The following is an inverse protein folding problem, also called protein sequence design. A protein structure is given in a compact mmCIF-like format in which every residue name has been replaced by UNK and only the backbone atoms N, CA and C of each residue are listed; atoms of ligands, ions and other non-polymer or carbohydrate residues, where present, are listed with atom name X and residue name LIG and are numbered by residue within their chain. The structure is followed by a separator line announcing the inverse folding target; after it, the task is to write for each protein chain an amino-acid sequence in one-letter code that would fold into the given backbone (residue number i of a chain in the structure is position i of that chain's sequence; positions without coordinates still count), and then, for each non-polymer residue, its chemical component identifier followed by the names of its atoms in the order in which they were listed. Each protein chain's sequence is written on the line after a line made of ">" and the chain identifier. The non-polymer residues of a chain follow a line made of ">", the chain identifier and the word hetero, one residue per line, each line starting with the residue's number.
data_IF_412155448126
#
_entry.id   IF_412155448126
#
_cell.length_a   1.000
_cell.length_b   1.000
_cell.length_c   1.000
_cell.angle_alpha   90.00
_cell.angle_beta   90.00
_cell.angle_gamma   90.00
#
_symmetry.space_group_name_H-M   'P 1'
#
loop_
_entity.id
_entity.type
_entity.pdbx_description
1 polymer ?
#
# COMPACT_ATOMS: atom_id res chain seq x y z
N UNK A 1 22.52 19.84 16.45
CA UNK A 1 21.69 20.35 16.41
C UNK A 1 21.03 19.51 15.20
N UNK A 2 19.68 19.02 15.52
CA UNK A 2 19.32 18.02 14.04
C UNK A 2 18.39 19.16 13.17
N UNK A 3 18.53 19.30 12.05
CA UNK A 3 18.21 19.68 11.25
C UNK A 3 16.60 19.12 11.16
N UNK A 4 15.36 19.52 11.73
CA UNK A 4 14.19 19.60 11.69
C UNK A 4 13.65 20.39 11.20
N UNK A 5 13.89 21.45 10.58
CA UNK A 5 13.17 22.96 10.69
C UNK A 5 12.95 23.52 9.32
N UNK A 6 12.53 22.53 8.42
CA UNK A 6 11.94 22.63 6.93
C UNK A 6 11.34 21.78 6.15
N UNK A 7 10.45 21.18 6.81
CA UNK A 7 9.38 20.70 6.14
C UNK A 7 8.49 21.94 6.32
N UNK A 8 8.49 22.35 5.31
CA UNK A 8 7.33 23.38 4.76
C UNK A 8 5.73 22.27 5.07
N UNK A 9 4.77 22.71 5.12
CA UNK A 9 2.94 21.86 4.93
C UNK A 9 2.85 21.36 3.27
N UNK A 10 3.73 22.25 2.51
CA UNK A 10 3.42 22.52 1.06
C UNK A 10 4.64 21.33 0.50
N UNK A 11 5.64 20.79 1.36
CA UNK A 11 6.28 20.19 0.40
C UNK A 11 6.42 18.67 0.84
N UNK A 12 5.12 18.29 1.59
CA UNK A 12 4.81 17.28 1.46
C UNK A 12 4.01 17.36 -0.32
N UNK A 13 4.85 16.56 -0.75
CA UNK A 13 4.46 15.87 -1.99
C UNK A 13 3.85 14.92 -2.36
N UNK A 14 2.05 15.01 -1.63
CA UNK A 14 0.94 14.05 -2.03
C UNK A 14 0.82 15.00 -3.66
N UNK A 15 1.07 13.73 -5.02
CA UNK A 15 0.73 14.49 -5.55
C UNK A 15 -1.06 14.05 -5.64
N UNK A 16 -1.36 15.25 -5.20
CA UNK A 16 -2.33 15.96 -5.16
C UNK A 16 -2.84 16.39 -6.69
N UNK A 17 -3.72 15.49 -7.55
CA UNK A 17 -4.13 15.50 -8.81
C UNK A 17 -4.98 16.99 -8.18
N UNK A 18 -5.35 18.43 -8.77
CA UNK A 18 -5.91 19.39 -8.36
C UNK A 18 -7.20 19.18 -8.48
N UNK A 19 -7.47 17.80 -9.02
CA UNK A 19 -9.30 17.45 -8.75
C UNK A 19 -9.40 16.62 -7.69
N UNK A 20 -8.30 16.62 -6.70
CA UNK A 20 -8.76 15.40 -5.16
C UNK A 20 -10.15 16.58 -4.63
N UNK A 21 -11.21 16.05 -4.29
CA UNK A 21 -12.44 16.91 -3.97
C UNK A 21 -11.61 16.91 -2.21
N UNK A 22 -11.71 17.77 -1.87
CA UNK A 22 -11.10 18.56 -0.12
C UNK A 22 -12.23 17.68 0.45
N UNK A 23 -13.51 17.07 0.20
CA UNK A 23 -14.06 15.95 1.26
C UNK A 23 -13.94 14.49 1.26
N UNK A 24 -12.81 14.51 0.81
CA UNK A 24 -12.35 12.70 0.41
C UNK A 24 -12.01 12.64 1.57
N UNK A 25 -12.27 11.59 2.47
CA UNK A 25 -12.21 11.22 3.38
C UNK A 25 -10.66 9.97 3.30
N UNK A 26 -10.75 10.10 2.12
CA UNK A 26 -9.40 8.94 2.50
C UNK A 26 -8.18 9.26 2.16
N UNK A 27 -8.17 10.71 2.18
CA UNK A 27 -6.80 11.63 2.52
C UNK A 27 -6.65 12.49 3.78
N UNK A 28 -7.47 11.86 4.43
CA UNK A 28 -7.70 12.41 5.83
C UNK A 28 -6.22 12.34 6.61
N UNK A 29 -5.57 13.23 6.73
CA UNK A 29 -3.80 12.95 7.44
C UNK A 29 -4.08 13.10 8.83
N UNK A 30 -3.37 12.90 9.66
CA UNK A 30 -3.30 13.46 11.12
C UNK A 30 -1.61 13.87 11.25
N UNK A 31 -0.70 15.11 12.38
CA UNK A 31 -0.10 14.97 12.29
C UNK A 31 1.01 14.61 13.36
N UNK A 32 2.23 13.97 12.98
CA UNK A 32 2.45 13.19 14.12
C UNK A 32 4.31 13.85 13.85
N UNK A 33 4.57 14.57 15.34
CA UNK A 33 6.00 15.35 15.08
C UNK A 33 6.13 16.33 14.17
N UNK A 34 4.88 16.66 13.94
CA UNK A 34 4.72 17.53 12.40
C UNK A 34 5.15 16.87 11.02
N UNK A 35 5.18 15.75 10.92
CA UNK A 35 4.99 14.91 9.60
C UNK A 35 3.90 14.29 9.41
N UNK A 36 3.38 14.02 8.08
CA UNK A 36 2.05 13.86 8.05
C UNK A 36 1.93 12.16 7.82
N UNK A 37 0.71 11.78 8.42
CA UNK A 37 0.39 10.68 8.59
C UNK A 37 -1.06 10.31 8.00
N UNK A 38 -1.26 8.88 6.64
CA UNK A 38 -2.85 9.13 6.75
C UNK A 38 -3.26 8.09 7.19
N UNK A 39 -4.70 8.55 7.59
CA UNK A 39 -5.39 7.46 8.57
C UNK A 39 -6.47 6.57 8.51
N UNK A 40 -6.24 6.21 6.86
CA UNK A 40 -6.33 5.00 6.49
C UNK A 40 -5.68 3.97 5.90
N UNK A 41 -4.58 3.75 6.79
CA UNK A 41 -3.22 2.61 5.98
C UNK A 41 -3.40 1.43 6.91
N UNK A 42 -2.75 0.68 6.75
CA UNK A 42 -2.95 -0.60 6.85
C UNK A 42 -2.18 -0.63 8.39
N UNK A 43 -0.98 0.51 8.45
CA UNK A 43 0.32 0.91 9.32
C UNK A 43 1.43 2.03 8.75
N UNK A 44 1.84 2.17 9.67
CA UNK A 44 3.02 3.11 9.49
C UNK A 44 4.36 2.95 10.21
N UNK A 45 5.12 3.59 9.84
CA UNK A 45 6.49 4.06 10.75
C UNK A 45 6.95 5.33 10.58
N UNK A 46 6.93 6.21 11.63
CA UNK A 46 7.77 6.60 11.97
C UNK A 46 9.22 6.79 12.24
N UNK A 47 10.22 7.30 11.68
CA UNK A 47 11.34 7.08 11.31
C UNK A 47 12.25 8.08 11.47
N UNK A 48 13.54 8.50 11.60
CA UNK A 48 14.77 8.98 11.69
C UNK A 48 15.41 9.00 11.10
N UNK A 49 15.76 9.93 10.06
CA UNK A 49 16.86 9.49 8.94
C UNK A 49 18.18 9.36 9.33
N UNK A 50 18.83 7.91 9.20
CA UNK A 50 20.20 7.34 9.35
C UNK A 50 21.14 8.03 8.79
N UNK A 51 20.88 7.18 7.39
CA UNK A 51 22.00 7.33 5.94
C UNK A 51 20.99 7.50 4.87
N UNK A 52 21.52 8.37 4.21
CA UNK A 52 21.27 8.45 2.86
C UNK A 52 22.66 7.76 1.85
N UNK A 53 22.16 7.24 1.10
CA UNK A 53 23.08 7.02 -0.73
C UNK A 53 22.31 7.22 -1.90
N UNK A 54 23.31 7.69 -2.90
CA UNK A 54 22.89 7.61 -4.26
C UNK A 54 23.33 6.74 -4.42
N UNK A 55 23.01 5.85 -5.61
CA UNK A 55 22.97 4.56 -6.31
C UNK A 55 22.37 4.93 -7.58
N UNK A 56 23.65 5.15 -8.48
CA UNK A 56 22.67 5.73 -10.17
C UNK A 56 21.97 6.71 -9.82
N UNK A 57 20.52 6.52 -10.37
CA UNK A 57 19.43 7.48 -10.38
C UNK A 57 18.55 7.60 -9.16
N UNK A 58 18.98 6.79 -8.14
CA UNK A 58 17.96 6.69 -7.26
C UNK A 58 18.83 7.56 -5.54
N UNK A 59 18.13 7.61 -4.90
CA UNK A 59 18.10 8.09 -3.38
C UNK A 59 18.10 6.78 -2.90
N UNK A 60 18.64 6.10 -1.67
CA UNK A 60 17.99 5.06 -0.75
C UNK A 60 18.53 5.80 0.63
N UNK A 61 17.06 5.66 1.06
CA UNK A 61 17.51 6.05 2.52
C UNK A 61 17.38 5.26 3.51
N UNK A 62 17.91 5.16 4.72
CA UNK A 62 17.81 4.44 5.99
C UNK A 62 17.32 4.92 6.89
N UNK A 63 15.77 4.95 7.62
CA UNK A 63 15.95 5.46 8.29
C UNK A 63 15.27 4.29 9.67
N UNK A 64 15.84 4.79 10.96
CA UNK A 64 15.47 3.99 12.45
C UNK A 64 14.42 4.47 13.05
N UNK A 65 13.81 3.11 12.60
CA UNK A 65 12.14 3.44 13.25
C UNK A 65 11.75 4.02 15.20
N UNK A 66 11.27 4.81 14.81
CA UNK A 66 11.31 5.29 16.50
C UNK A 66 9.85 5.62 16.63
N UNK A 67 9.02 5.11 16.14
CA UNK A 67 7.62 4.86 16.09
C UNK A 67 6.75 3.72 15.11
N UNK A 68 5.64 2.74 15.76
CA UNK A 68 5.17 1.94 14.95
C UNK A 68 3.76 2.55 14.85
N UNK A 69 3.24 2.60 14.05
CA UNK A 69 1.42 2.87 13.95
C UNK A 69 0.45 1.46 13.67
N UNK A 70 -0.45 1.17 14.47
CA UNK A 70 -0.95 0.09 13.45
C UNK A 70 -2.34 0.64 12.77
N UNK A 71 -2.66 0.72 11.80
CA UNK A 71 -3.85 0.20 11.16
C UNK A 71 -5.14 0.21 12.50
N UNK A 72 -6.41 0.73 11.66
CA UNK A 72 -7.58 0.36 12.33
C UNK A 72 -7.94 -1.18 12.41
N UNK A 73 -8.99 -1.78 13.18
CA UNK A 73 -9.57 -2.71 12.80
C UNK A 73 -10.10 -3.08 11.47
N UNK A 74 -10.49 -2.59 10.77
CA UNK A 74 -11.24 -2.33 9.24
C UNK A 74 -10.20 -2.10 8.02
N UNK A 75 -9.28 -1.81 8.85
CA UNK A 75 -7.96 -1.96 7.21
C UNK A 75 -7.25 -3.09 7.90
N UNK A 76 -6.86 -3.51 8.82
CA UNK A 76 -6.54 -4.54 9.14
C UNK A 76 -6.90 -6.25 8.51
N UNK A 77 -8.31 -5.82 8.59
CA UNK A 77 -9.61 -6.63 7.90
C UNK A 77 -8.85 -6.81 6.01
N UNK A 78 -9.22 -5.63 5.86
CA UNK A 78 -8.57 -5.72 4.22
C UNK A 78 -7.24 -5.91 3.78
N UNK A 79 -6.29 -6.10 4.90
CA UNK A 79 -5.14 -6.45 4.73
C UNK A 79 -3.71 -5.29 3.80
N UNK A 80 -2.59 -5.86 3.50
CA UNK A 80 -1.95 -4.78 3.14
C UNK A 80 -2.18 -5.44 1.49
N UNK A 81 -2.07 -4.25 0.61
CA UNK A 81 -1.66 -3.95 -0.42
C UNK A 81 -0.35 -4.63 -1.39
N UNK A 82 -0.83 -5.58 -2.22
CA UNK A 82 0.30 -6.07 -3.09
C UNK A 82 0.69 -5.81 -4.59
N UNK A 83 1.46 -5.30 -4.91
CA UNK A 83 2.02 -5.05 -6.16
C UNK A 83 2.80 -6.23 -6.58
N UNK A 84 2.77 -6.69 -8.20
CA UNK A 84 3.85 -7.47 -8.08
C UNK A 84 3.72 -7.40 -10.36
N UNK A 85 4.33 -8.19 -10.30
CA UNK A 85 3.85 -7.61 -12.38
C UNK A 85 3.44 -6.42 -12.63
N UNK A 86 3.40 -5.18 -12.27
CA UNK A 86 2.60 -4.12 -13.11
C UNK A 86 1.21 -4.04 -12.66
N UNK A 87 1.07 -5.18 -11.51
CA UNK A 87 -0.46 -5.69 -11.42
C UNK A 87 -0.72 -4.79 -9.47
N UNK A 88 -1.59 -4.43 -9.26
CA UNK A 88 -2.11 -4.54 -7.41
C UNK A 88 -3.02 -5.59 -6.98
N UNK A 89 -3.08 -6.19 -5.94
CA UNK A 89 -3.59 -7.60 -5.54
C UNK A 89 -3.91 -7.40 -3.88
N UNK A 90 -5.01 -8.13 -3.71
CA UNK A 90 -4.91 -8.16 -2.43
C UNK A 90 -4.55 -9.77 -1.80
N UNK A 91 -4.01 -9.77 -0.14
CA UNK A 91 -3.51 -10.83 0.29
C UNK A 91 -4.22 -12.46 0.14
N UNK A 92 -3.95 -13.07 -0.37
CA UNK A 92 -5.39 -14.39 -0.89
C UNK A 92 -5.85 -14.36 -2.06
N UNK A 93 -5.83 -13.36 -2.96
CA UNK A 93 -6.67 -13.52 -4.36
C UNK A 93 -5.74 -14.35 -5.31
N UNK A 94 -4.29 -14.96 -4.83
CA UNK A 94 -4.15 -16.14 -5.75
C UNK A 94 -4.42 -17.48 -5.46
N UNK A 95 -4.99 -17.84 -4.13
CA UNK A 95 -5.21 -19.05 -3.56
C UNK A 95 -6.89 -18.98 -4.26
N UNK A 96 -7.76 -17.83 -4.48
CA UNK A 96 -8.85 -18.18 -5.16
C UNK A 96 -8.81 -17.74 -6.61
N UNK A 97 -7.88 -17.43 -7.24
CA UNK A 97 -8.29 -17.46 -8.77
C UNK A 97 -7.14 -19.23 -8.51
N UNK A 98 -6.39 -19.61 -8.12
CA UNK A 98 -6.14 -21.08 -8.17
C UNK A 98 -7.03 -21.66 -8.34
N UNK A 99 -7.88 -22.21 -7.17
CA UNK A 99 -8.96 -22.85 -6.70
C UNK A 99 -9.98 -22.39 -7.96
N UNK A 100 -10.05 -21.65 -8.23
CA UNK A 100 -11.43 -20.60 -9.41
C UNK A 100 -11.05 -21.42 -10.83
N UNK A 101 -9.97 -21.26 -11.08
CA UNK A 101 -8.73 -21.93 -12.43
C UNK A 101 -9.00 -23.66 -12.15
N UNK A 102 -8.52 -24.36 -11.11
CA UNK A 102 -8.74 -25.73 -11.12
C UNK A 102 -10.54 -26.17 -11.24
N UNK A 103 -10.78 -25.74 -10.47
CA UNK A 103 -13.01 -25.90 -10.92
C UNK A 103 -13.22 -25.62 -11.99
N UNK A 104 -12.93 -24.67 -12.40
CA UNK A 104 -13.38 -24.29 -14.42
C UNK A 104 -12.71 -25.31 -15.13
N UNK A 105 -11.71 -25.81 -14.83
CA UNK A 105 -11.20 -27.00 -15.47
C UNK A 105 -11.62 -28.53 -15.70
N UNK A 106 -12.27 -28.28 -14.60
CA UNK A 106 -12.92 -29.15 -13.95
C UNK A 106 -14.35 -29.47 -14.64
N UNK A 107 -14.89 -28.73 -14.65
CA UNK A 107 -16.33 -28.24 -15.77
C UNK A 107 -16.12 -28.35 -17.10
N UNK A 108 -15.48 -28.18 -17.48
CA UNK A 108 -15.31 -28.14 -18.97
C UNK A 108 -14.73 -29.26 -19.42
N UNK A 109 -14.37 -30.53 -18.80
CA UNK A 109 -14.00 -31.73 -18.87
C UNK A 109 -15.65 -32.76 -18.92
N UNK A 110 -16.07 -32.41 -17.61
CA UNK A 110 -17.26 -32.84 -17.80
C UNK A 110 -18.13 -32.11 -18.80
N UNK A 111 -18.31 -31.23 -19.00
CA UNK A 111 -19.57 -30.63 -20.28
C UNK A 111 -18.62 -31.38 -21.67
N UNK A 112 -17.65 -31.82 -21.97
CA UNK A 112 -17.30 -32.39 -23.23
C UNK A 112 -17.41 -33.85 -23.06
N UNK A 113 -17.34 -34.66 -21.82
CA UNK A 113 -17.83 -35.72 -22.07
C UNK A 113 -19.27 -36.20 -21.90
N UNK A 114 -20.25 -35.57 -21.80
CA UNK A 114 -21.41 -35.47 -21.87
C UNK A 114 -22.02 -34.93 -23.10
N UNK A 115 -21.29 -34.33 -23.87
CA UNK A 115 -21.31 -34.27 -25.73
C UNK A 115 -20.81 -35.13 -26.67
N UNK A 116 -20.03 -36.53 -26.08
CA UNK A 116 -19.44 -37.19 -27.00
C UNK A 116 -19.93 -38.94 -26.69
N UNK A 117 -20.97 -38.92 -26.17
CA UNK A 117 -22.13 -40.15 -25.80
C UNK A 117 -23.21 -39.72 -26.27
#
# INVERSE_FOLDING_TARGET
>A
QPLLQNFKPNDLFIATDDKLNKNNEDYKYTLVEGLPYFNKCFGGFYCEVEKELEIGDHQVVFGKVLKVFKGNEKEKESGPLLYYGGTYRSVGDQIFMKEFEEKTRIIQNETILNFVF
#
